data_IF_915337567662
#
_entry.id   IF_915337567662
#
_cell.length_a   1.000
_cell.length_b   1.000
_cell.length_c   1.000
_cell.angle_alpha   90.00
_cell.angle_beta   90.00
_cell.angle_gamma   90.00
#
_symmetry.space_group_name_H-M   'P 1'
#
loop_
_entity.id
_entity.type
_entity.pdbx_description
1 polymer ?
#
# COMPACT_ATOMS: atom_id res chain seq x y z
N UNK A 1 5.60 8.56 -22.24
CA UNK A 1 5.06 7.33 -21.67
C UNK A 1 3.84 7.73 -20.92
N UNK A 2 2.65 6.68 -20.75
CA UNK A 2 1.46 7.11 -20.60
C UNK A 2 1.32 6.86 -19.13
N UNK A 3 2.92 6.62 -18.28
CA UNK A 3 2.70 6.45 -17.28
C UNK A 3 4.33 6.16 -16.53
N UNK A 4 4.55 6.86 -15.57
CA UNK A 4 5.75 7.17 -14.80
C UNK A 4 6.75 7.85 -15.02
N UNK A 5 7.28 8.79 -15.57
CA UNK A 5 8.71 9.56 -15.91
C UNK A 5 9.44 9.88 -14.78
N UNK A 6 9.18 9.48 -13.33
CA UNK A 6 10.19 9.68 -12.23
C UNK A 6 10.32 11.35 -12.62
N UNK A 7 10.19 12.05 -13.34
CA UNK A 7 10.02 13.70 -12.93
C UNK A 7 9.21 14.02 -11.57
N UNK A 8 8.23 13.38 -11.38
CA UNK A 8 7.23 13.80 -9.75
C UNK A 8 7.65 12.64 -9.10
N UNK A 9 8.93 11.98 -8.80
CA UNK A 9 9.25 11.30 -7.27
C UNK A 9 9.38 11.93 -6.41
N UNK A 10 8.71 11.55 -5.48
CA UNK A 10 8.45 12.66 -4.17
C UNK A 10 7.53 13.31 -4.07
N UNK A 11 6.42 13.47 -4.66
CA UNK A 11 5.64 14.33 -5.13
C UNK A 11 4.11 14.20 -4.72
N UNK A 12 3.88 12.14 -4.51
CA UNK A 12 2.97 11.48 -4.20
C UNK A 12 2.33 11.81 -2.79
N UNK A 13 1.25 12.70 -2.37
CA UNK A 13 0.65 11.79 -1.15
C UNK A 13 0.49 10.20 -0.44
N UNK A 14 0.20 10.05 0.58
CA UNK A 14 0.00 8.34 1.15
C UNK A 14 0.87 7.68 0.28
N UNK A 15 2.32 8.31 0.03
CA UNK A 15 3.88 7.20 -0.02
C UNK A 15 4.03 6.01 0.86
N UNK A 16 3.45 5.93 2.12
CA UNK A 16 3.34 4.91 2.61
C UNK A 16 2.12 3.93 2.23
N UNK A 17 1.56 4.32 1.15
CA UNK A 17 0.84 3.24 0.88
C UNK A 17 1.73 2.16 -0.29
N UNK A 18 3.06 2.16 -0.76
CA UNK A 18 3.98 1.47 -1.38
C UNK A 18 4.50 0.86 -0.52
N UNK A 19 4.55 0.82 0.99
CA UNK A 19 5.54 0.23 1.70
C UNK A 19 5.17 -1.38 1.62
N UNK A 20 5.77 -2.49 0.99
CA UNK A 20 5.53 -3.48 1.18
C UNK A 20 5.07 -4.02 2.31
N UNK A 21 3.58 -4.93 2.30
CA UNK A 21 3.50 -6.13 3.39
C UNK A 21 3.73 -7.70 3.15
N UNK A 22 3.44 -8.19 3.86
CA UNK A 22 3.76 -9.28 4.37
C UNK A 22 5.41 -10.02 4.04
N UNK A 23 5.94 -10.46 4.80
CA UNK A 23 7.24 -11.18 4.63
C UNK A 23 7.56 -12.15 3.68
N UNK A 24 6.53 -12.87 3.01
CA UNK A 24 6.58 -14.26 1.88
C UNK A 24 6.41 -13.80 0.90
N UNK A 25 6.11 -11.98 0.18
CA UNK A 25 6.16 -11.68 -1.03
C UNK A 25 6.94 -10.53 -1.05
N UNK A 26 8.02 -10.20 -0.36
CA UNK A 26 8.55 -8.82 -0.21
C UNK A 26 9.51 -9.10 -0.93
N UNK A 27 10.10 -10.26 -1.25
CA UNK A 27 11.00 -10.60 -2.71
C UNK A 27 10.08 -9.58 -4.20
N UNK A 28 9.16 -9.31 -4.31
CA UNK A 28 8.24 -8.58 -5.29
C UNK A 28 7.66 -9.35 -6.37
N UNK A 29 8.31 -10.69 -6.84
CA UNK A 29 8.07 -11.00 -8.35
C UNK A 29 6.98 -12.34 -7.52
N UNK A 30 5.92 -11.98 -8.25
CA UNK A 30 4.82 -12.63 -8.69
C UNK A 30 3.30 -12.72 -8.00
N UNK A 31 3.67 -12.06 -6.77
CA UNK A 31 3.04 -11.52 -5.47
C UNK A 31 1.50 -11.67 -6.07
N UNK A 32 1.29 -10.33 -7.52
CA UNK A 32 0.27 -9.99 -8.22
C UNK A 32 -0.63 -11.45 -9.03
N UNK A 33 0.18 -12.90 -9.33
CA UNK A 33 -0.50 -13.48 -9.68
C UNK A 33 -0.82 -14.66 -8.56
N UNK A 34 0.10 -14.88 -7.84
CA UNK A 34 0.08 -16.15 -6.42
C UNK A 34 -0.09 -15.87 -5.15
N UNK A 35 -0.34 -14.33 -4.90
CA UNK A 35 -0.61 -13.87 -3.43
C UNK A 35 -2.32 -14.66 -2.90
N UNK A 36 -2.36 -15.35 -1.65
CA UNK A 36 -3.33 -16.31 -1.46
C UNK A 36 -3.92 -15.66 0.11
N UNK A 37 -4.87 -15.79 0.05
CA UNK A 37 -5.24 -15.78 1.62
C UNK A 37 -5.78 -14.01 2.06
N UNK A 38 -5.38 -13.62 3.68
CA UNK A 38 -5.03 -12.53 3.80
C UNK A 38 -4.14 -11.30 3.47
N UNK A 39 -3.31 -12.05 3.28
CA UNK A 39 -1.99 -11.77 2.60
C UNK A 39 -1.88 -11.32 1.03
N UNK A 40 -3.01 -11.82 0.34
CA UNK A 40 -3.35 -10.96 -0.76
C UNK A 40 -4.20 -9.78 -0.73
N UNK A 41 -4.66 -9.50 0.01
CA UNK A 41 -5.81 -8.10 0.16
C UNK A 41 -4.51 -6.62 -0.06
N UNK A 42 -3.66 -6.90 0.14
CA UNK A 42 -2.50 -5.70 -0.35
C UNK A 42 -2.11 -5.80 -1.81
N UNK A 43 -1.49 -7.15 -2.14
CA UNK A 43 -0.92 -7.37 -3.15
C UNK A 43 -1.58 -6.84 -4.71
N UNK A 44 -2.88 -8.12 -4.70
CA UNK A 44 -4.17 -8.81 -5.59
C UNK A 44 -4.95 -9.17 -4.45
N UNK A 45 -6.38 -7.92 -4.56
CA UNK A 45 -7.57 -8.50 -3.55
C UNK A 45 -8.18 -9.89 -4.20
N UNK A 46 -7.89 -10.03 -5.47
CA UNK A 46 -8.38 -11.56 -5.89
C UNK A 46 -8.00 -12.67 -4.93
N UNK A 47 -6.91 -12.79 -4.93
CA UNK A 47 -6.27 -13.77 -4.17
C UNK A 47 -7.14 -14.21 -2.71
N UNK A 48 -7.78 -13.29 -2.35
CA UNK A 48 -8.54 -13.36 -1.27
C UNK A 48 -9.71 -14.47 -1.06
N UNK A 49 -10.26 -14.50 -2.24
CA UNK A 49 -10.63 -16.06 -2.14
C UNK A 49 -10.07 -17.22 -2.45
N UNK A 50 -9.05 -17.02 -2.54
CA UNK A 50 -7.93 -18.29 -3.00
C UNK A 50 -7.31 -18.56 -1.38
N UNK A 51 -8.00 -18.35 -0.33
CA UNK A 51 -7.61 -18.73 0.37
C UNK A 51 -7.74 -20.46 0.91
N UNK A 52 -6.75 -20.81 1.61
CA UNK A 52 -6.73 -22.63 1.33
C UNK A 52 -7.54 -22.52 2.64
N UNK A 53 -8.22 -22.20 3.83
CA UNK A 53 -8.82 -22.10 5.17
C UNK A 53 -9.55 -20.95 5.25
N UNK A 54 -10.80 -21.61 5.91
CA UNK A 54 -12.15 -20.98 5.85
C UNK A 54 -11.79 -19.44 6.74
N UNK A 55 -11.01 -19.14 7.50
CA UNK A 55 -10.64 -18.53 8.59
C UNK A 55 -8.66 -18.16 8.52
N UNK A 56 -8.72 -16.82 8.17
CA UNK A 56 -7.27 -16.95 8.26
C UNK A 56 -6.82 -15.07 9.09
N UNK A 57 -5.84 -15.24 9.98
CA UNK A 57 -5.06 -14.14 10.70
C UNK A 57 -4.03 -13.90 10.05
N UNK A 58 -3.63 -12.36 10.26
CA UNK A 58 -2.05 -12.03 9.92
C UNK A 58 -1.61 -11.09 10.64
N UNK A 59 -0.92 -10.93 11.75
CA UNK A 59 -0.07 -10.20 12.25
C UNK A 59 1.26 -10.03 12.19
N UNK A 60 1.83 -8.82 11.87
CA UNK A 60 3.28 -8.62 11.88
C UNK A 60 3.90 -7.20 12.27
N UNK A 61 4.75 -7.62 12.99
CA UNK A 61 5.77 -5.96 13.45
C UNK A 61 7.16 -6.06 12.70
N UNK A 62 7.81 -4.81 12.36
CA UNK A 62 8.58 -5.17 11.56
C UNK A 62 9.30 -3.45 11.75
N UNK A 63 10.62 -3.24 11.94
CA UNK A 63 11.70 -2.55 11.88
C UNK A 63 11.43 -2.25 10.01
N UNK A 64 11.45 -0.78 10.02
CA UNK A 64 12.02 -0.36 9.01
C UNK A 64 13.11 0.85 8.84
N UNK A 65 13.29 1.01 7.98
CA UNK A 65 14.82 2.57 7.60
C UNK A 65 14.14 3.71 8.61
N UNK A 66 15.34 4.31 9.09
CA UNK A 66 15.44 5.28 10.00
C UNK A 66 14.79 5.05 11.06
N UNK A 67 14.56 3.56 12.17
CA UNK A 67 13.61 3.33 13.25
C UNK A 67 12.32 3.68 13.32
N UNK A 68 11.95 3.52 11.87
CA UNK A 68 10.23 3.63 11.89
C UNK A 68 10.42 2.11 11.90
N UNK A 69 9.01 1.95 12.61
CA UNK A 69 8.32 0.82 13.02
C UNK A 69 7.01 0.35 11.77
N UNK A 70 6.69 -0.44 11.23
CA UNK A 70 5.55 -0.82 10.57
C UNK A 70 4.57 -1.76 11.34
N UNK A 71 3.60 -2.02 11.59
CA UNK A 71 2.56 -3.13 12.24
C UNK A 71 1.43 -3.05 11.28
N UNK A 72 1.31 -4.55 10.74
CA UNK A 72 -0.01 -4.99 10.32
C UNK A 72 -0.86 -5.95 10.85
N UNK A 73 -1.96 -5.55 10.78
CA UNK A 73 -3.04 -7.03 11.22
C UNK A 73 -3.82 -6.46 9.94
N UNK A 74 -4.36 -8.27 10.08
CA UNK A 74 -5.46 -8.71 9.16
C UNK A 74 -5.98 -9.69 9.61
N UNK A 75 -7.52 -10.34 9.19
CA UNK A 75 -8.40 -11.67 9.05
C UNK A 75 -8.83 -11.55 7.84
N UNK A 76 -9.17 -12.73 7.45
CA UNK A 76 -10.06 -13.08 6.23
C UNK A 76 -10.83 -14.09 6.56
N UNK A 77 -12.21 -14.14 5.37
CA UNK A 77 -13.31 -15.03 6.23
C UNK A 77 -13.34 -15.47 4.72
N UNK A 78 -13.22 -17.07 4.15
CA UNK A 78 -14.10 -17.53 3.25
C UNK A 78 -15.44 -18.47 2.91
N UNK A 79 -16.27 -17.68 2.68
CA UNK A 79 -17.62 -18.18 2.44
C UNK A 79 -18.28 -18.75 0.95
N UNK A 80 -17.84 -20.32 1.16
CA UNK A 80 -17.60 -20.86 -0.34
C UNK A 80 -16.86 -20.23 -1.35
N UNK A 81 -17.78 -19.51 -2.32
CA UNK A 81 -16.69 -18.59 -3.67
C UNK A 81 -16.15 -17.59 -3.21
N UNK A 82 -17.30 -16.69 -2.04
CA UNK A 82 -16.78 -15.39 -1.39
C UNK A 82 -15.85 -15.31 -0.71
N UNK A 83 -15.42 -14.28 -0.52
CA UNK A 83 -14.21 -13.92 0.69
C UNK A 83 -14.39 -12.73 0.92
N UNK A 84 -14.01 -12.13 2.44
CA UNK A 84 -14.17 -11.03 2.68
C UNK A 84 -12.56 -10.74 3.60
N UNK A 85 -12.19 -9.53 3.50
CA UNK A 85 -10.94 -9.14 4.61
C UNK A 85 -10.75 -7.78 5.13
N UNK A 86 -10.82 -7.62 5.87
CA UNK A 86 -9.93 -6.56 7.14
C UNK A 86 -8.49 -6.10 7.79
N UNK A 87 -8.03 -5.50 7.11
CA UNK A 87 -6.77 -5.17 7.43
C UNK A 87 -6.43 -3.94 8.18
N UNK A 88 -5.59 -3.81 8.98
CA UNK A 88 -4.88 -2.61 9.45
C UNK A 88 -3.56 -2.52 9.45
N UNK A 89 -3.44 -1.00 9.14
CA UNK A 89 -1.27 -0.83 9.15
C UNK A 89 -1.28 0.76 9.91
N UNK A 90 -0.45 0.35 10.63
CA UNK A 90 0.34 1.84 11.16
C UNK A 90 1.62 1.54 11.31
N UNK A 91 2.17 2.76 10.84
CA UNK A 91 3.45 3.21 10.69
C UNK A 91 3.69 4.07 11.69
N UNK A 92 4.90 3.78 12.47
CA UNK A 92 4.96 4.98 13.71
C UNK A 92 6.64 5.61 13.12
N UNK A 93 6.76 6.40 12.71
CA UNK A 93 8.12 6.94 12.02
C UNK A 93 9.06 7.20 13.62
N UNK A 94 8.85 7.07 14.51
CA UNK A 94 9.54 7.82 15.92
C UNK A 94 9.56 9.30 16.02
N UNK A 95 10.14 9.41 16.94
CA UNK A 95 10.22 10.87 17.82
C UNK A 95 11.20 12.32 16.49
N UNK A 96 10.45 13.20 15.75
CA UNK A 96 11.55 14.46 15.71
C UNK A 96 11.46 15.16 16.24
N UNK A 97 12.84 16.08 16.83
CA UNK A 97 12.66 16.96 17.39
C UNK A 97 12.07 17.99 16.76
N UNK A 98 11.79 19.02 17.22
CA UNK A 98 11.22 20.36 16.78
C UNK A 98 12.68 21.18 16.69
N UNK A 99 12.94 21.54 15.96
CA UNK A 99 13.97 22.90 15.44
C UNK A 99 13.44 24.51 14.89
N UNK A 100 14.25 25.18 15.68
CA UNK A 100 14.02 26.38 14.62
C UNK A 100 15.32 27.53 14.47
N UNK A 101 15.27 28.39 13.89
CA UNK A 101 16.72 29.44 13.15
C UNK A 101 17.07 29.62 14.65
N UNK A 102 16.33 29.96 15.89
CA UNK A 102 16.95 30.38 16.91
C UNK A 102 17.25 28.78 17.82
N UNK A 103 16.69 27.83 17.66
CA UNK A 103 17.40 26.59 18.25
C UNK A 103 18.01 25.33 17.28
N UNK A 104 18.76 26.08 16.56
CA UNK A 104 18.94 24.12 15.60
C UNK A 104 19.28 23.00 16.40
N UNK A 105 19.56 23.24 17.46
CA UNK A 105 19.89 21.90 17.75
C UNK A 105 18.33 21.23 18.72
N UNK A 106 17.52 21.89 18.30
CA UNK A 106 16.46 21.82 19.14
C UNK A 106 15.92 22.82 20.04
N UNK A 107 14.85 22.34 20.44
CA UNK A 107 13.31 23.36 21.05
C UNK A 107 13.40 22.59 22.38
N UNK A 108 13.72 21.75 22.34
CA UNK A 108 12.96 20.22 23.62
C UNK A 108 11.70 19.90 23.38
N UNK A 109 11.37 20.31 22.87
CA UNK A 109 9.83 19.47 21.99
C UNK A 109 10.13 18.39 21.27
N UNK A 110 9.24 17.50 20.69
CA UNK A 110 9.36 16.56 19.84
C UNK A 110 7.85 15.90 19.19
N UNK A 111 7.64 15.61 18.14
CA UNK A 111 6.16 15.11 17.46
C UNK A 111 6.63 13.87 16.84
N UNK A 112 5.69 12.94 17.69
CA UNK A 112 6.05 11.85 16.11
C UNK A 112 4.88 12.10 14.81
N UNK A 113 5.50 11.85 13.71
CA UNK A 113 4.24 11.61 12.54
C UNK A 113 3.49 10.13 12.68
N UNK A 114 2.51 10.00 12.38
CA UNK A 114 1.91 8.62 12.20
C UNK A 114 1.42 8.23 11.13
N UNK A 115 1.37 7.31 10.72
CA UNK A 115 0.33 6.85 9.51
C UNK A 115 -0.34 5.58 9.43
N UNK A 116 -1.72 5.44 9.35
CA UNK A 116 -2.94 4.72 9.43
C UNK A 116 -3.41 4.47 8.42
N UNK A 117 -3.37 2.83 7.82
CA UNK A 117 -4.53 2.32 7.03
C UNK A 117 -4.83 1.40 6.93
N UNK A 118 -6.67 1.63 7.21
CA UNK A 118 -7.41 0.44 6.94
C UNK A 118 -8.02 0.16 5.85
N UNK A 119 -8.29 -1.09 5.63
CA UNK A 119 -8.92 -1.49 4.25
C UNK A 119 -9.90 -2.82 4.63
N UNK A 120 -10.83 -2.89 3.57
CA UNK A 120 -11.87 -3.74 3.25
C UNK A 120 -11.69 -4.49 2.10
N UNK A 121 -11.67 -5.49 1.49
CA UNK A 121 -11.77 -6.51 0.72
C UNK A 121 -12.60 -7.64 0.61
N UNK A 122 -13.09 -7.01 -0.70
CA UNK A 122 -14.24 -8.46 -1.34
C UNK A 122 -14.03 -9.13 -2.11
N UNK A 123 -13.83 -10.85 -2.36
CA UNK A 123 -13.14 -11.23 -2.81
C UNK A 123 -13.93 -12.46 -3.55
N UNK A 124 -13.89 -13.20 -4.90
CA UNK A 124 -15.18 -14.09 -5.35
C UNK A 124 -13.94 -14.86 -6.45
N UNK A 125 -13.84 -16.06 -6.31
CA UNK A 125 -14.08 -17.02 -7.37
C UNK A 125 -14.93 -17.17 -8.28
N UNK A 126 -14.66 -16.58 -9.83
CA UNK A 126 -15.43 -16.56 -10.30
C UNK A 126 -15.93 -18.16 -11.38
N UNK A 127 -15.00 -18.84 -11.36
CA UNK A 127 -14.39 -20.21 -11.98
C UNK A 127 -13.39 -21.11 -10.76
N UNK A 128 -13.25 -22.13 -11.09
CA UNK A 128 -12.02 -22.82 -10.30
C UNK A 128 -10.79 -22.48 -10.97
N UNK A 129 -10.19 -21.25 -11.79
CA UNK A 129 -9.44 -21.14 -12.06
C UNK A 129 -9.33 -19.64 -12.02
N UNK A 130 -10.21 -18.65 -12.19
CA UNK A 130 -10.08 -17.04 -11.91
C UNK A 130 -11.20 -17.19 -10.84
N UNK A 131 -10.28 -15.99 -9.93
CA UNK A 131 -11.01 -15.28 -9.01
C UNK A 131 -10.91 -13.75 -9.31
N UNK A 132 -11.58 -12.59 -8.96
CA UNK A 132 -12.03 -11.29 -8.70
C UNK A 132 -11.51 -10.63 -7.53
N UNK A 133 -11.20 -9.58 -7.62
CA UNK A 133 -11.59 -8.94 -6.20
C UNK A 133 -11.35 -7.40 -5.96
N UNK A 134 -11.76 -6.83 -4.84
CA UNK A 134 -11.80 -5.26 -4.43
C UNK A 134 -11.58 -5.05 -3.31
N UNK A 135 -10.72 -4.15 -3.08
CA UNK A 135 -10.85 -3.07 -1.57
C UNK A 135 -10.96 -1.62 -1.94
N UNK A 136 -11.39 -1.40 -0.76
CA UNK A 136 -11.44 -0.23 -0.14
C UNK A 136 -10.77 0.50 0.68
N UNK A 137 -9.73 1.20 0.23
CA UNK A 137 -8.76 0.71 1.52
C UNK A 137 -9.21 2.95 2.18
N UNK A 138 -8.93 3.32 3.22
CA UNK A 138 -8.81 4.37 4.03
C UNK A 138 -7.73 4.66 4.37
N UNK A 139 -6.82 5.89 4.20
CA UNK A 139 -5.24 6.50 4.90
C UNK A 139 -5.77 7.58 5.43
N UNK A 140 -5.11 7.54 6.94
CA UNK A 140 -4.39 8.83 7.49
C UNK A 140 -3.27 8.96 7.87
N UNK A 141 -2.77 10.26 7.75
CA UNK A 141 -1.37 11.04 8.43
C UNK A 141 -1.53 12.18 8.63
N UNK A 142 -0.51 11.96 10.06
CA UNK A 142 -0.61 13.26 10.80
C UNK A 142 0.75 13.84 10.92
N UNK A 143 1.18 14.54 11.42
CA UNK A 143 2.22 15.57 11.35
C UNK A 143 1.99 16.51 12.19
N UNK A 144 2.69 16.64 13.34
CA UNK A 144 2.26 17.77 14.31
C UNK A 144 0.79 18.17 14.63
N UNK A 145 0.54 19.37 13.67
CA UNK A 145 -0.77 20.20 13.77
C UNK A 145 -1.02 20.14 11.77
N UNK A 146 -0.94 19.03 10.94
CA UNK A 146 -1.28 19.02 9.49
C UNK A 146 -1.86 17.69 9.70
N UNK A 147 -2.82 17.30 9.08
CA UNK A 147 -3.01 15.87 8.41
C UNK A 147 -3.77 15.78 7.45
N UNK A 148 -3.64 14.57 6.86
CA UNK A 148 -4.67 14.53 5.56
C UNK A 148 -5.18 12.58 5.47
N UNK A 149 -5.90 12.80 4.83
CA UNK A 149 -7.17 11.91 4.81
C UNK A 149 -7.19 11.64 3.12
N UNK A 150 -7.09 9.87 3.19
CA UNK A 150 -7.26 9.51 1.46
C UNK A 150 -8.50 8.28 1.82
N UNK A 151 -8.98 8.42 0.39
CA UNK A 151 -9.85 7.16 0.27
C UNK A 151 -9.01 6.55 -1.12
N UNK A 152 -9.21 5.33 -0.89
CA UNK A 152 -8.70 4.15 -2.43
C UNK A 152 -9.06 3.26 -2.53
N UNK A 153 -9.23 2.84 -3.80
CA UNK A 153 -9.90 1.80 -4.21
C UNK A 153 -8.90 0.51 -4.67
N UNK A 154 -8.83 -0.73 -4.57
CA UNK A 154 -7.57 -1.79 -5.28
C UNK A 154 -8.71 -2.49 -6.15
N UNK A 155 -8.22 -3.00 -7.69
CA UNK A 155 -9.27 -4.04 -8.14
C UNK A 155 -8.22 -5.31 -8.38
N UNK A 156 -8.38 -6.11 -8.52
CA UNK A 156 -7.54 -7.21 -9.28
C UNK A 156 -8.24 -8.44 -9.79
N UNK A 157 -7.89 -8.99 -10.55
CA UNK A 157 -7.94 -10.82 -11.16
C UNK A 157 -6.45 -11.45 -11.06
N UNK A 158 -6.86 -13.11 -10.72
CA UNK A 158 -5.99 -13.95 -10.64
C UNK A 158 -6.65 -14.91 -11.46
N UNK A 159 -5.92 -15.69 -12.53
CA UNK A 159 -5.72 -16.94 -13.29
C UNK A 159 -4.82 -18.10 -13.01
N UNK A 160 -5.39 -19.12 -12.34
CA UNK A 160 -4.47 -20.17 -12.19
C UNK A 160 -4.51 -20.75 -13.19
N UNK A 161 -3.11 -21.87 -13.60
CA UNK A 161 -3.04 -22.72 -14.47
C UNK A 161 -3.76 -21.68 -16.48
N UNK A 162 -3.25 -21.04 -16.36
CA UNK A 162 -3.35 -19.91 -17.39
C UNK A 162 -2.77 -21.00 -18.69
N UNK A 163 -3.58 -20.73 -19.53
CA UNK A 163 -3.77 -21.54 -20.90
C UNK A 163 -3.45 -23.42 -20.73
N UNK A 164 -4.68 -23.62 -19.35
CA UNK A 164 -4.48 -25.11 -19.24
C UNK A 164 -2.61 -25.64 -19.19
N UNK A 165 -2.19 -24.61 -19.01
CA UNK A 165 -0.55 -24.76 -18.61
C UNK A 165 -0.41 -24.77 -16.91
N UNK A 166 -0.37 -26.13 -16.36
CA UNK A 166 -0.42 -26.85 -14.98
C UNK A 166 0.88 -25.99 -14.34
N UNK A 167 0.98 -25.07 -13.03
CA UNK A 167 1.53 -24.03 -12.70
C UNK A 167 1.70 -22.73 -13.11
N UNK A 168 0.81 -22.35 -14.04
CA UNK A 168 1.08 -21.00 -14.96
C UNK A 168 0.02 -20.23 -14.15
N UNK A 169 0.85 -19.18 -13.32
CA UNK A 169 -0.31 -18.26 -13.01
C UNK A 169 -0.46 -16.72 -13.34
N UNK A 170 -1.27 -16.23 -13.32
CA UNK A 170 -1.31 -14.74 -14.22
C UNK A 170 -2.21 -14.01 -13.42
N UNK A 171 -1.43 -12.36 -12.86
CA UNK A 171 -2.35 -11.89 -12.04
C UNK A 171 -2.02 -10.69 -12.56
N UNK A 172 -3.52 -9.59 -12.94
CA UNK A 172 -3.44 -7.66 -12.86
C UNK A 172 -4.11 -7.45 -11.69
N UNK A 173 -3.18 -6.03 -11.55
CA UNK A 173 -4.19 -5.44 -10.55
C UNK A 173 -3.81 -4.55 -10.59
N UNK A 174 -4.43 -3.59 -10.15
CA UNK A 174 -4.65 -1.91 -10.24
C UNK A 174 -4.81 -1.34 -8.96
N UNK A 175 -3.79 -0.64 -8.01
CA UNK A 175 -3.78 -0.12 -6.73
C UNK A 175 -3.94 1.56 -6.34
N UNK A 176 -4.48 1.66 -5.26
CA UNK A 176 -4.37 3.11 -4.46
C UNK A 176 -4.69 3.55 -5.99
N UNK A 177 -6.22 3.60 -6.70
CA UNK A 177 -6.78 4.18 -7.27
C UNK A 177 -7.69 4.93 -6.60
N UNK A 178 -7.65 6.02 -6.45
CA UNK A 178 -8.35 7.22 -5.51
C UNK A 178 -8.18 9.00 -5.72
N UNK A 179 -8.86 9.54 -4.78
CA UNK A 179 -8.86 10.49 -4.92
C UNK A 179 -7.34 11.69 -4.39
N UNK A 180 -6.75 12.39 -4.96
CA UNK A 180 -5.71 13.30 -4.12
C UNK A 180 -5.75 13.40 -2.51
N UNK A 181 -4.93 13.45 -1.96
CA UNK A 181 -4.68 13.87 -0.39
C UNK A 181 -4.96 15.27 -0.20
N UNK A 182 -6.09 15.62 0.46
CA UNK A 182 -6.13 17.07 0.67
C UNK A 182 -5.23 17.44 2.72
N UNK A 183 -4.46 17.90 2.08
CA UNK A 183 -3.85 18.20 3.96
C UNK A 183 -4.61 19.38 4.79
N UNK A 184 -5.23 19.43 5.91
CA UNK A 184 -5.72 20.37 7.04
C UNK A 184 -5.14 20.56 8.29
N UNK A 185 -5.38 21.82 8.78
CA UNK A 185 -4.73 21.51 10.10
C UNK A 185 -4.45 23.21 10.61
N UNK A 186 -4.16 23.42 11.70
CA UNK A 186 -3.38 24.86 12.17
C UNK A 186 -2.57 24.86 11.92
N UNK A 187 -1.61 24.30 11.46
CA UNK A 187 -0.59 24.17 10.83
C UNK A 187 -0.39 24.94 9.93
N UNK A 188 -1.41 25.17 8.90
CA UNK A 188 -1.49 26.00 7.85
C UNK A 188 -2.30 27.42 8.31
N UNK A 189 -2.51 27.62 9.68
CA UNK A 189 -2.68 29.10 9.40
C UNK A 189 -1.10 30.20 9.62
N UNK A 190 -1.55 31.07 8.68
CA UNK A 190 -0.43 32.38 8.72
C UNK A 190 -1.09 33.34 9.43
N UNK A 191 -0.60 33.92 10.17
CA UNK A 191 -0.59 35.42 10.33
C UNK A 191 -0.27 36.42 9.34
N UNK A 192 -1.25 37.11 8.58
CA UNK A 192 -0.89 38.23 7.84
C UNK A 192 -1.46 39.30 8.10
N UNK A 193 -1.18 40.71 6.92
CA UNK A 193 -2.17 41.89 7.11
C UNK A 193 -2.40 42.15 5.85
N UNK A 194 -3.89 42.13 5.74
CA UNK A 194 -4.58 42.16 4.43
C UNK A 194 -3.74 43.44 3.39
N UNK A 195 -3.49 43.37 2.58
CA UNK A 195 -3.45 44.63 1.73
C UNK A 195 -4.09 45.56 1.74
N UNK A 196 -3.86 46.87 1.85
CA UNK A 196 -4.46 48.11 1.72
C UNK A 196 -5.30 47.97 3.85
N UNK A 197 -4.90 47.20 4.34
CA UNK A 197 -5.54 47.36 6.10
C UNK A 197 -4.40 47.75 7.05
N UNK A 198 -3.63 48.58 7.48
CA UNK A 198 -2.40 49.14 8.21
C UNK A 198 -2.93 48.47 10.24
N UNK A 199 -3.63 48.01 9.93
CA UNK A 199 -4.25 47.96 11.52
C UNK A 199 -4.58 46.72 12.07
N UNK A 200 -4.84 45.33 11.26
CA UNK A 200 -4.93 43.79 12.19
C UNK A 200 -4.60 43.12 11.32
N UNK A 201 -3.56 42.09 12.11
CA UNK A 201 -3.45 40.51 11.77
C UNK A 201 -4.46 39.82 11.75
N UNK A 202 -4.71 39.24 10.69
CA UNK A 202 -5.78 37.87 10.66
C UNK A 202 -5.01 37.03 10.33
N UNK A 203 -5.44 35.81 10.87
CA UNK A 203 -5.30 34.66 10.38
C UNK A 203 -5.70 34.41 8.97
N UNK A 204 -4.88 33.83 8.33
CA UNK A 204 -5.50 33.36 7.44
C UNK A 204 -5.19 31.60 6.60
N UNK A 205 -5.70 30.98 6.30
CA UNK A 205 -5.26 29.34 6.02
C UNK A 205 -4.78 29.30 4.70
N UNK A 206 -3.43 28.83 4.39
CA UNK A 206 -3.08 28.88 3.33
C UNK A 206 -3.45 27.35 3.22
N UNK A 207 -4.22 27.08 2.00
CA UNK A 207 -4.79 25.80 1.28
C UNK A 207 -3.18 25.07 0.69
N UNK A 208 -2.85 24.25 1.38
CA UNK A 208 -2.43 23.02 0.84
C UNK A 208 -2.29 22.35 -0.41
N UNK A 209 -1.42 22.23 -1.76
CA UNK A 209 -1.59 21.63 -2.94
C UNK A 209 -2.31 20.10 -2.26
N UNK A 210 -2.90 19.99 -2.88
CA UNK A 210 -3.38 18.33 -3.48
C UNK A 210 -2.59 17.12 -4.25
N UNK A 211 -2.10 16.33 -2.92
CA UNK A 211 -1.22 15.42 -3.68
C UNK A 211 -1.59 14.15 -3.90
N UNK A 212 -1.69 13.69 -5.06
CA UNK A 212 -2.03 12.76 -5.43
C UNK A 212 -1.72 11.31 -4.86
N UNK A 213 -2.50 10.15 -5.35
CA UNK A 213 -2.21 9.18 -4.45
C UNK A 213 -1.30 8.21 -5.49
N UNK A 214 -0.08 7.65 -5.17
CA UNK A 214 0.53 6.76 -5.80
C UNK A 214 0.06 5.13 -6.38
N UNK A 215 -1.15 5.63 -7.88
CA UNK A 215 -1.61 4.78 -7.77
C UNK A 215 -0.42 3.75 -8.84
N UNK A 216 -0.68 2.22 -8.78
CA UNK A 216 -0.43 1.10 -9.25
C UNK A 216 -0.62 0.22 -10.46
N UNK A 217 -0.22 0.22 -11.31
CA UNK A 217 -0.49 -0.72 -12.58
C UNK A 217 0.22 -1.96 -12.44
N UNK A 218 0.12 -3.31 -11.80
CA UNK A 218 0.92 -4.65 -11.73
C UNK A 218 0.33 -5.63 -12.71
N UNK A 219 1.17 -5.92 -13.53
CA UNK A 219 1.22 -7.13 -14.66
C UNK A 219 2.40 -8.29 -14.04
N UNK A 220 1.39 -9.39 -13.27
CA UNK A 220 2.49 -10.51 -13.10
C UNK A 220 2.38 -12.10 -13.70
N UNK A 221 3.21 -12.67 -13.46
CA UNK A 221 3.23 -14.21 -13.85
C UNK A 221 3.95 -14.98 -13.28
N UNK A 222 3.51 -16.19 -12.43
CA UNK A 222 4.33 -17.16 -11.98
C UNK A 222 4.17 -18.64 -12.76
N UNK A 223 5.49 -19.36 -12.57
CA UNK A 223 5.57 -20.48 -12.78
C UNK A 223 6.13 -21.51 -12.18
N UNK A 224 5.29 -22.23 -11.80
CA UNK A 224 5.80 -23.67 -10.72
C UNK A 224 6.23 -24.83 -11.51
N UNK A 225 7.55 -25.14 -11.09
CA UNK A 225 8.21 -26.28 -11.84
C UNK A 225 7.75 -27.31 -10.90
N UNK A 226 6.74 -28.65 -11.19
CA UNK A 226 6.84 -29.71 -10.17
C UNK A 226 6.79 -29.32 -8.80
N UNK A 227 6.47 -29.29 -7.57
CA UNK A 227 6.07 -28.63 -6.74
C UNK A 227 7.29 -27.77 -5.65
N UNK A 228 8.66 -27.46 -6.34
CA UNK A 228 9.63 -26.95 -5.82
C UNK A 228 10.03 -25.84 -6.30
N UNK A 229 10.27 -25.55 -7.89
CA UNK A 229 10.96 -24.47 -8.42
C UNK A 229 9.80 -23.62 -8.59
N UNK A 230 9.78 -22.03 -8.02
CA UNK A 230 8.60 -21.25 -8.92
C UNK A 230 9.78 -19.80 -9.24
N UNK A 231 9.80 -19.70 -10.55
CA UNK A 231 9.74 -18.43 -11.13
C UNK A 231 9.08 -17.90 -11.36
N UNK A 232 9.40 -16.39 -11.00
CA UNK A 232 7.69 -15.21 -11.30
C UNK A 232 8.25 -13.97 -11.84
N UNK A 233 7.51 -13.34 -12.24
CA UNK A 233 8.18 -11.52 -12.50
C UNK A 233 6.80 -10.85 -12.57
N UNK A 234 6.98 -9.87 -12.10
CA UNK A 234 6.11 -8.50 -12.26
C UNK A 234 6.67 -7.63 -13.02
N UNK A 235 5.61 -7.03 -13.68
CA UNK A 235 5.72 -5.47 -13.95
C UNK A 235 4.94 -4.75 -13.39
N UNK A 236 5.71 -3.94 -13.28
CA UNK A 236 4.93 -2.54 -12.21
C UNK A 236 5.08 -1.27 -13.37
N UNK A 237 4.13 -0.26 -13.00
CA UNK A 237 3.85 1.03 -13.70
C UNK A 237 3.33 1.97 -12.79
N UNK A 238 3.74 2.90 -12.05
CA UNK A 238 3.40 3.90 -11.14
C UNK A 238 3.86 4.92 -11.82
N UNK A 239 1.93 5.90 -11.45
CA UNK A 239 2.22 7.48 -11.78
C UNK A 239 2.93 8.42 -11.27
N UNK A 240 4.26 8.19 -10.63
CA UNK A 240 5.32 9.03 -9.71
C UNK A 240 6.71 8.65 -10.06
N UNK A 241 6.81 7.05 -10.59
CA UNK A 241 8.25 6.71 -10.36
C UNK A 241 8.07 6.07 -12.18
N UNK A 242 9.58 5.79 -12.45
CA UNK A 242 9.11 4.32 -13.52
C UNK A 242 8.89 3.52 -13.26
N UNK A 243 8.75 2.76 -14.43
CA UNK A 243 8.43 1.26 -14.90
C UNK A 243 9.66 0.52 -13.75
N UNK A 244 9.17 -0.67 -13.16
CA UNK A 244 9.78 -1.55 -12.70
C UNK A 244 9.90 -2.93 -13.03
N UNK A 245 10.53 -3.69 -13.42
CA UNK A 245 10.55 -4.98 -13.40
C UNK A 245 10.63 -5.65 -12.21
N UNK A 246 10.22 -6.35 -11.59
CA UNK A 246 10.72 -7.52 -10.32
C UNK A 246 10.32 -8.78 -10.76
N UNK A 247 12.02 -9.72 -10.40
CA UNK A 247 12.27 -10.93 -10.86
C UNK A 247 12.35 -11.77 -9.52
N UNK A 248 12.14 -12.84 -9.20
CA UNK A 248 11.86 -13.96 -8.15
C UNK A 248 12.13 -15.23 -9.00
N UNK A 249 13.13 -16.21 -8.22
CA UNK A 249 13.19 -17.57 -8.33
C UNK A 249 13.21 -17.78 -6.71
N UNK A 250 12.37 -19.09 -6.84
CA UNK A 250 12.53 -19.54 -5.16
C UNK A 250 12.22 -21.41 -5.59
N UNK A 251 12.76 -21.75 -4.32
CA UNK A 251 13.01 -23.10 -4.14
C UNK A 251 12.33 -23.19 -2.83
N UNK A 252 11.24 -24.26 -3.11
CA UNK A 252 10.62 -24.84 -1.80
C UNK A 252 11.50 -26.02 -1.25
N UNK A 253 12.07 -26.74 -0.30
CA UNK A 253 12.53 -28.10 0.09
C UNK A 253 11.78 -28.97 0.35
N UNK A 254 11.68 -29.97 -0.14
CA UNK A 254 10.47 -30.70 -0.34
C UNK A 254 10.75 -31.95 1.11
N UNK A 255 9.74 -31.57 1.75
CA UNK A 255 9.71 -32.14 3.20
C UNK A 255 9.89 -31.41 4.59
N UNK A 256 10.38 -29.57 4.55
CA UNK A 256 9.78 -28.79 4.90
C UNK A 256 9.17 -27.80 5.58
N UNK A 257 8.26 -28.04 3.93
CA UNK A 257 6.93 -27.32 4.15
C UNK A 257 5.87 -27.92 5.17
N UNK A 258 5.55 -27.43 6.17
CA UNK A 258 4.81 -27.75 7.01
C UNK A 258 3.71 -26.60 7.60
#
# INVERSE_FOLDING_TARGET
GVFGSGLRNGTAGASQLLIPQGAKYLTGGGAVANATGVGAAYWNPAGVARATTGLETTFSNRSYIADMSVVHAGASLKLGANAFAVTVRSIDIGEIPVTTVWAPDGTGEKFSPSNFTAGLTYSRMMSTKTSMGLSINTSSEKFKRVGGTSLSLDAGVQYTDFLDVEGLDVGVAVRNFGRPTRYEGSGLLVKAIAVGSDRFTQLYNVQAAEADLPMLFELGGSYTIGNSITVAGTYESNNFEQDKLKLMGSYTLPGLAS
#
